data_IF_341166360214
#
_entry.id   IF_341166360214
#
_cell.length_a   1.000
_cell.length_b   1.000
_cell.length_c   1.000
_cell.angle_alpha   90.00
_cell.angle_beta   90.00
_cell.angle_gamma   90.00
#
_symmetry.space_group_name_H-M   'P 1'
#
loop_
_entity.id
_entity.type
_entity.pdbx_description
1 polymer ?
#
# COMPACT_ATOMS: atom_id res chain seq x y z
N UNK A 1 23.19 5.02 -6.16
CA UNK A 1 22.53 4.02 -5.07
C UNK A 1 21.20 3.89 -4.27
N UNK A 2 20.83 4.99 -3.49
CA UNK A 2 19.75 4.69 -2.58
C UNK A 2 18.21 4.84 -3.44
N UNK A 3 18.67 5.34 -4.99
CA UNK A 3 17.31 5.65 -5.68
C UNK A 3 17.23 4.56 -6.48
N UNK A 4 18.60 3.74 -7.22
CA UNK A 4 18.90 2.33 -7.87
C UNK A 4 18.36 1.26 -6.72
N UNK A 5 18.24 1.11 -5.55
CA UNK A 5 18.51 0.35 -4.44
C UNK A 5 16.61 0.50 -4.01
N UNK A 6 16.28 1.30 -3.97
CA UNK A 6 14.95 1.90 -3.52
C UNK A 6 13.84 1.34 -4.96
N UNK A 7 14.39 2.02 -6.56
CA UNK A 7 13.27 0.81 -7.92
C UNK A 7 13.80 -0.56 -7.58
N UNK A 8 14.62 -1.07 -7.65
CA UNK A 8 14.90 -2.22 -7.48
C UNK A 8 14.61 -3.58 -6.75
N UNK A 9 14.37 -2.75 -5.57
CA UNK A 9 13.73 -3.73 -4.21
C UNK A 9 12.18 -3.43 -4.02
N UNK A 10 11.44 -1.84 -4.03
CA UNK A 10 10.63 -1.41 -3.72
C UNK A 10 9.95 -1.97 -2.67
N UNK A 11 10.88 -1.28 -1.74
CA UNK A 11 10.60 -2.05 -0.29
C UNK A 11 9.41 -1.01 0.62
N UNK A 12 8.93 -2.18 1.14
CA UNK A 12 7.85 -1.54 2.57
C UNK A 12 8.78 -0.90 3.81
N UNK A 13 8.47 0.13 4.82
CA UNK A 13 9.06 0.31 5.50
C UNK A 13 9.69 -0.78 6.87
N UNK A 14 8.70 -2.31 6.83
CA UNK A 14 8.95 -2.98 7.30
C UNK A 14 9.88 -3.91 7.03
N UNK A 15 10.40 -4.25 5.30
CA UNK A 15 11.10 -4.53 5.27
C UNK A 15 12.58 -3.72 4.98
N UNK A 16 12.57 -2.76 5.05
CA UNK A 16 13.50 -1.50 5.98
C UNK A 16 14.21 -1.94 7.34
N UNK A 17 13.30 -2.26 8.20
CA UNK A 17 13.20 -2.03 9.74
C UNK A 17 14.38 -3.45 9.71
N UNK A 18 13.67 -4.46 8.97
CA UNK A 18 14.24 -6.11 9.06
C UNK A 18 15.43 -6.13 8.54
N UNK A 19 16.10 -5.13 7.24
CA UNK A 19 17.21 -5.36 6.89
C UNK A 19 18.75 -4.66 7.73
N UNK A 20 17.63 -3.29 8.30
CA UNK A 20 18.33 -2.52 9.57
C UNK A 20 18.24 -2.91 10.73
N UNK A 21 18.41 -3.46 11.53
CA UNK A 21 18.03 -4.39 12.80
C UNK A 21 18.70 -3.32 13.93
N UNK A 22 19.72 -2.90 13.58
CA UNK A 22 20.26 -1.82 14.67
C UNK A 22 19.63 -0.05 15.09
N UNK A 23 18.75 -0.32 13.93
CA UNK A 23 17.74 1.19 13.98
C UNK A 23 16.69 1.22 15.31
N UNK A 24 17.21 1.58 15.72
CA UNK A 24 16.18 1.95 17.03
C UNK A 24 15.14 3.82 16.70
N UNK A 25 14.33 3.33 16.67
CA UNK A 25 13.25 4.38 16.02
C UNK A 25 12.01 4.25 17.10
N UNK A 26 12.01 5.58 17.73
CA UNK A 26 10.30 5.50 18.47
C UNK A 26 9.51 5.42 17.76
N UNK A 27 8.56 5.06 17.98
CA UNK A 27 7.40 4.71 17.44
C UNK A 27 6.42 5.66 17.10
N UNK A 28 6.31 6.51 18.01
CA UNK A 28 6.07 8.27 17.71
C UNK A 28 6.40 9.17 17.06
N UNK A 29 7.80 9.00 16.51
CA UNK A 29 7.83 9.76 15.43
C UNK A 29 8.50 8.79 14.02
N UNK A 30 8.11 7.54 14.33
CA UNK A 30 7.77 6.96 12.79
C UNK A 30 6.19 7.30 12.65
N UNK A 31 5.57 6.90 13.08
CA UNK A 31 3.81 7.45 13.15
C UNK A 31 3.89 8.79 12.34
N UNK A 32 4.48 9.92 12.79
CA UNK A 32 4.36 11.01 12.15
C UNK A 32 5.08 11.81 11.01
N UNK A 33 6.35 10.33 10.00
CA UNK A 33 6.93 10.74 9.37
C UNK A 33 5.86 9.75 8.55
N UNK A 34 5.47 8.85 8.93
CA UNK A 34 4.66 7.87 7.15
C UNK A 34 3.57 8.60 6.57
N UNK A 35 3.45 8.35 5.69
CA UNK A 35 2.30 9.54 4.53
C UNK A 35 0.76 8.57 5.34
N UNK A 36 0.30 9.54 4.41
CA UNK A 36 -1.27 8.87 4.80
C UNK A 36 -1.66 8.20 4.20
N UNK A 37 -2.59 6.82 4.47
CA UNK A 37 -3.31 6.13 3.96
C UNK A 37 -4.44 6.58 2.73
N UNK A 38 -4.05 6.49 1.59
CA UNK A 38 -5.13 7.00 0.42
C UNK A 38 -5.99 5.83 0.09
N UNK A 39 -7.49 7.15 -0.11
CA UNK A 39 -8.57 5.95 -0.03
C UNK A 39 -8.38 5.50 -1.98
N UNK A 40 -8.36 4.11 -2.82
CA UNK A 40 -8.79 3.73 -3.67
C UNK A 40 -9.77 3.39 -4.56
N UNK A 41 -9.79 4.27 -5.50
CA UNK A 41 -11.29 4.37 -6.48
C UNK A 41 -11.62 3.20 -7.52
N UNK A 42 -12.51 3.14 -7.46
CA UNK A 42 -13.25 1.77 -8.43
C UNK A 42 -13.95 2.00 -9.11
N UNK A 43 -14.20 1.68 -10.52
CA UNK A 43 -15.92 1.64 -11.24
C UNK A 43 -16.19 1.00 -10.85
N UNK A 44 -17.53 1.45 -10.86
CA UNK A 44 -18.90 0.70 -10.12
C UNK A 44 -19.60 -0.01 -11.67
N UNK A 45 -19.33 -1.62 -11.44
CA UNK A 45 -20.12 -2.48 -12.11
C UNK A 45 -20.91 -2.75 -12.32
N UNK A 46 -22.61 -2.00 -11.66
CA UNK A 46 -23.80 -2.69 -11.25
C UNK A 46 -24.37 -1.10 -11.84
N UNK A 47 -25.83 -1.47 -12.61
CA UNK A 47 -26.34 -1.25 -13.10
C UNK A 47 -27.93 -0.37 -11.76
N UNK A 48 -27.66 0.71 -11.72
CA UNK A 48 -28.63 1.20 -10.90
C UNK A 48 -30.38 0.70 -10.45
N UNK A 49 -30.97 0.85 -11.77
CA UNK A 49 -32.28 0.25 -11.95
C UNK A 49 -32.42 -1.24 -11.86
N UNK A 50 -31.51 -1.92 -12.31
CA UNK A 50 -31.09 -3.92 -11.69
C UNK A 50 -30.84 -3.83 -10.21
N UNK A 51 -30.05 -3.04 -9.94
CA UNK A 51 -29.94 -3.14 -8.36
C UNK A 51 -29.48 -1.94 -7.53
N UNK A 52 -30.77 -1.91 -7.12
CA UNK A 52 -30.97 -0.39 -6.91
C UNK A 52 -30.37 -0.53 -5.18
N UNK A 53 -29.75 0.12 -4.45
CA UNK A 53 -28.88 0.24 -3.11
C UNK A 53 -27.85 -0.62 -3.02
N UNK A 54 -27.41 -1.04 -4.40
CA UNK A 54 -26.08 -1.97 -4.07
C UNK A 54 -24.88 -1.75 -5.19
N UNK A 55 -24.06 -1.63 -4.64
CA UNK A 55 -22.73 -0.72 -5.97
C UNK A 55 -22.24 -2.21 -5.55
N UNK A 56 -21.76 -2.58 -6.75
CA UNK A 56 -21.00 -3.61 -7.19
C UNK A 56 -19.63 -3.00 -7.49
N UNK A 57 -18.29 -3.87 -7.58
CA UNK A 57 -16.89 -4.05 -7.48
C UNK A 57 -17.03 -4.85 -8.53
N UNK A 58 -16.06 -4.75 -9.86
CA UNK A 58 -14.85 -6.09 -10.44
C UNK A 58 -13.85 -5.39 -10.31
N UNK A 59 -12.54 -6.36 -9.51
CA UNK A 59 -11.50 -5.85 -9.20
C UNK A 59 -10.39 -6.97 -9.31
N UNK A 60 -9.08 -6.90 -9.75
CA UNK A 60 -7.90 -8.05 -9.35
C UNK A 60 -7.46 -7.74 -8.17
N UNK A 61 -7.35 -8.81 -7.61
CA UNK A 61 -6.17 -8.90 -6.31
C UNK A 61 -4.98 -8.23 -6.58
N UNK A 62 -4.13 -7.61 -6.37
CA UNK A 62 -2.70 -7.18 -6.53
C UNK A 62 -1.90 -8.04 -5.20
N UNK A 63 -1.11 -8.98 -6.14
CA UNK A 63 -0.53 -9.93 -4.71
C UNK A 63 1.08 -10.03 -5.85
N UNK A 64 1.99 -9.79 -5.07
CA UNK A 64 3.45 -10.09 -5.76
C UNK A 64 4.36 -10.22 -4.81
N UNK A 65 5.30 -11.11 -4.94
CA UNK A 65 6.71 -10.95 -4.03
C UNK A 65 7.52 -10.33 -4.71
N UNK A 66 8.12 -9.07 -3.78
CA UNK A 66 8.83 -8.70 -3.73
C UNK A 66 10.08 -9.43 -3.94
N UNK A 67 11.51 -9.10 -4.85
CA UNK A 67 12.56 -10.04 -4.84
C UNK A 67 13.56 -10.05 -3.87
#
# INVERSE_FOLDING_TARGET
EYEEWKWYNNPTIVEVLEEFPSLQIPSTLLLTQLPLLQPRYYSISSSPDLHPGEIHLTVAVVSYRPK
#
